data_IF_970355970431
#
_entry.id   IF_970355970431
#
_cell.length_a   1.000
_cell.length_b   1.000
_cell.length_c   1.000
_cell.angle_alpha   90.00
_cell.angle_beta   90.00
_cell.angle_gamma   90.00
#
_symmetry.space_group_name_H-M   'P 1'
#
loop_
_entity.id
_entity.type
_entity.pdbx_description
1 polymer ?
#
# COMPACT_ATOMS: atom_id res chain seq x y z
N UNK A 1 17.46 -68.05 -2.61
CA UNK A 1 17.57 -68.82 -4.15
C UNK A 1 17.34 -67.89 -5.22
N UNK A 2 17.41 -67.46 -6.01
CA UNK A 2 17.15 -66.84 -7.52
C UNK A 2 15.64 -67.19 -8.06
N UNK A 3 14.88 -66.48 -9.01
CA UNK A 3 13.79 -66.99 -9.84
C UNK A 3 12.31 -67.85 -9.38
N UNK A 4 11.62 -67.21 -10.36
CA UNK A 4 11.23 -65.97 -11.19
C UNK A 4 9.89 -66.58 -11.95
N UNK A 5 9.55 -64.81 -12.29
CA UNK A 5 8.34 -64.25 -12.97
C UNK A 5 6.93 -65.00 -13.29
N UNK A 6 6.25 -64.30 -13.52
CA UNK A 6 4.86 -63.97 -15.07
C UNK A 6 3.65 -65.04 -15.05
N UNK A 7 3.04 -63.87 -15.35
CA UNK A 7 1.23 -64.34 -15.93
C UNK A 7 0.58 -63.95 -15.26
N UNK A 8 -0.36 -62.51 -15.87
CA UNK A 8 -1.42 -62.14 -16.62
C UNK A 8 -2.30 -62.73 -16.25
N UNK A 9 -3.40 -62.09 -15.30
CA UNK A 9 -4.96 -62.46 -15.32
C UNK A 9 -5.54 -61.29 -16.19
N UNK A 10 -6.06 -61.82 -17.33
CA UNK A 10 -7.70 -61.03 -17.84
C UNK A 10 -8.43 -60.85 -16.36
N UNK A 11 -9.06 -59.67 -16.62
CA UNK A 11 -10.73 -59.43 -15.94
C UNK A 11 -11.50 -59.32 -17.10
N UNK A 12 -12.51 -59.52 -16.66
CA UNK A 12 -13.59 -59.36 -18.01
C UNK A 12 -14.31 -58.13 -17.36
N UNK A 13 -14.99 -57.45 -18.22
CA UNK A 13 -16.05 -55.99 -18.22
C UNK A 13 -17.23 -56.62 -17.79
N UNK A 14 -17.61 -55.85 -16.55
CA UNK A 14 -19.08 -56.25 -15.88
C UNK A 14 -20.00 -54.71 -16.51
N UNK A 15 -20.85 -55.14 -17.00
CA UNK A 15 -21.95 -54.69 -17.03
C UNK A 15 -22.52 -52.84 -16.31
N UNK A 16 -22.92 -51.91 -16.88
CA UNK A 16 -22.64 -50.49 -16.50
C UNK A 16 -24.30 -50.92 -15.59
N UNK A 17 -23.79 -50.05 -14.55
CA UNK A 17 -25.21 -49.47 -14.09
C UNK A 17 -25.65 -47.95 -14.72
N UNK A 18 -26.48 -47.47 -14.69
CA UNK A 18 -26.99 -46.28 -15.74
C UNK A 18 -27.00 -44.96 -14.08
N UNK A 19 -26.58 -43.69 -14.43
CA UNK A 19 -26.37 -42.61 -13.58
C UNK A 19 -27.49 -41.92 -13.74
N UNK A 20 -28.56 -41.23 -13.38
CA UNK A 20 -28.74 -40.07 -14.11
C UNK A 20 -28.39 -38.99 -13.91
N UNK A 21 -28.34 -38.11 -14.47
CA UNK A 21 -27.71 -36.76 -14.78
C UNK A 21 -28.05 -36.31 -13.77
N UNK A 22 -27.39 -35.47 -12.35
CA UNK A 22 -27.84 -35.08 -11.73
C UNK A 22 -27.47 -33.13 -12.38
N UNK A 23 -28.57 -32.80 -12.09
CA UNK A 23 -28.19 -31.40 -13.31
C UNK A 23 -27.29 -30.26 -12.28
N UNK A 24 -26.03 -30.36 -12.79
CA UNK A 24 -24.97 -29.47 -12.43
C UNK A 24 -25.71 -28.03 -12.72
N UNK A 25 -25.74 -27.30 -11.55
CA UNK A 25 -26.63 -25.82 -12.30
C UNK A 25 -24.40 -25.37 -12.58
N UNK A 26 -24.62 -24.92 -14.15
CA UNK A 26 -23.35 -24.77 -14.53
C UNK A 26 -23.10 -23.22 -14.15
N UNK A 27 -22.20 -23.24 -13.53
CA UNK A 27 -21.40 -21.58 -13.17
C UNK A 27 -21.87 -20.60 -14.12
N UNK A 28 -22.06 -20.23 -14.18
CA UNK A 28 -22.20 -19.00 -15.39
C UNK A 28 -20.65 -18.78 -15.47
N UNK A 29 -19.92 -18.62 -17.10
CA UNK A 29 -18.43 -17.72 -16.90
C UNK A 29 -19.15 -16.70 -16.24
N UNK A 30 -18.37 -16.44 -14.97
CA UNK A 30 -17.96 -15.18 -14.25
C UNK A 30 -17.00 -14.54 -15.68
N UNK A 31 -17.94 -13.35 -16.35
CA UNK A 31 -17.18 -12.57 -17.85
C UNK A 31 -15.93 -12.20 -16.84
N UNK A 32 -14.54 -11.53 -17.83
CA UNK A 32 -13.67 -10.88 -16.69
C UNK A 32 -13.95 -9.80 -16.44
N UNK A 33 -14.32 -9.35 -15.00
CA UNK A 33 -14.54 -8.51 -14.95
C UNK A 33 -13.69 -7.31 -15.19
N UNK A 34 -13.66 -6.51 -16.64
CA UNK A 34 -12.67 -5.33 -16.31
C UNK A 34 -12.61 -4.63 -15.02
N UNK A 35 -11.99 -5.14 -14.51
CA UNK A 35 -11.09 -4.36 -13.04
C UNK A 35 -10.91 -3.27 -13.29
N UNK A 36 -11.37 -2.31 -12.76
CA UNK A 36 -11.42 -0.18 -12.86
C UNK A 36 -10.18 -0.15 -12.55
N UNK A 37 -9.08 -0.25 -13.39
CA UNK A 37 -8.00 0.60 -13.83
C UNK A 37 -7.21 1.22 -12.64
N UNK A 38 -7.42 0.57 -11.71
CA UNK A 38 -6.60 0.97 -10.29
C UNK A 38 -5.99 0.03 -9.21
N UNK A 39 -4.60 -0.78 -9.39
CA UNK A 39 -3.91 -1.48 -9.27
C UNK A 39 -3.94 -2.47 -7.73
N UNK A 40 -4.06 -3.15 -6.95
CA UNK A 40 -3.88 -3.87 -5.44
C UNK A 40 -3.54 -2.74 -4.78
N UNK A 41 -2.21 -1.89 -4.21
CA UNK A 41 -1.58 -1.15 -3.17
C UNK A 41 -2.86 0.08 -3.41
N UNK A 42 -2.87 0.76 -4.22
CA UNK A 42 -3.94 1.74 -4.69
C UNK A 42 -5.20 1.37 -4.21
N UNK A 43 -5.81 0.34 -4.62
CA UNK A 43 -7.47 0.19 -3.95
C UNK A 43 -7.29 -0.37 -2.52
N UNK A 44 -6.36 -0.69 -1.77
CA UNK A 44 -5.84 -1.08 -0.43
C UNK A 44 -5.74 0.17 0.52
N UNK A 45 -5.02 1.09 -0.16
CA UNK A 45 -4.85 2.17 0.39
C UNK A 45 -6.20 3.32 0.56
N UNK A 46 -6.87 3.40 -1.03
CA UNK A 46 -7.95 4.24 -0.98
C UNK A 46 -9.23 3.54 -0.10
N UNK A 47 -9.48 2.15 0.42
CA UNK A 47 -10.56 1.62 1.60
C UNK A 47 -11.69 1.48 0.72
N UNK A 48 -11.92 1.59 -0.94
CA UNK A 48 -12.69 1.93 -1.15
C UNK A 48 -13.49 3.53 -2.00
N UNK A 49 -13.18 4.19 -1.42
CA UNK A 49 -13.08 5.68 -1.97
C UNK A 49 -12.81 5.87 -3.61
N UNK A 50 -13.59 6.13 -4.27
CA UNK A 50 -13.03 6.21 -5.57
C UNK A 50 -12.45 7.05 -6.22
N UNK A 51 -11.96 8.66 -5.51
CA UNK A 51 -11.72 9.85 -5.42
C UNK A 51 -10.28 9.29 -5.21
N UNK A 52 -9.97 8.64 -3.73
CA UNK A 52 -8.56 8.56 -3.15
C UNK A 52 -8.00 7.67 -4.53
N UNK A 53 -8.82 6.78 -4.86
CA UNK A 53 -8.09 5.19 -6.18
C UNK A 53 -7.83 5.87 -6.96
N UNK A 54 -9.01 6.62 -8.18
CA UNK A 54 -8.55 7.57 -9.07
C UNK A 54 -6.98 8.42 -9.36
N UNK A 55 -7.01 9.53 -7.78
CA UNK A 55 -5.88 9.87 -7.44
C UNK A 55 -4.67 9.43 -7.69
N UNK A 56 -4.48 8.14 -6.65
CA UNK A 56 -3.38 7.12 -6.53
C UNK A 56 -3.14 6.14 -8.06
N UNK A 57 -3.87 6.28 -8.58
CA UNK A 57 -3.93 5.41 -9.99
C UNK A 57 -2.96 6.41 -10.90
N UNK A 58 -3.63 7.67 -10.93
CA UNK A 58 -3.02 8.70 -11.57
C UNK A 58 -1.50 9.38 -11.34
N UNK A 59 -1.63 8.92 -9.94
CA UNK A 59 -0.03 8.97 -9.27
C UNK A 59 1.05 8.00 -9.66
N UNK A 60 0.16 6.75 -9.90
CA UNK A 60 1.12 5.59 -10.49
C UNK A 60 1.48 5.50 -12.20
N UNK A 61 0.59 6.11 -12.81
CA UNK A 61 0.89 6.25 -14.35
C UNK A 61 2.04 7.40 -14.52
N UNK A 62 1.91 8.18 -13.93
CA UNK A 62 3.25 9.43 -13.55
C UNK A 62 4.68 8.44 -13.46
N UNK A 63 4.40 7.92 -12.05
CA UNK A 63 5.87 7.48 -11.50
C UNK A 63 5.22 5.84 -11.25
N UNK A 64 5.49 4.84 -12.38
CA UNK A 64 5.35 3.79 -12.20
C UNK A 64 5.91 2.80 -10.62
N UNK A 65 7.14 2.78 -10.44
CA UNK A 65 7.31 2.97 -8.78
C UNK A 65 6.97 3.23 -7.81
N UNK A 66 5.52 4.69 -7.75
CA UNK A 66 5.12 4.94 -6.80
C UNK A 66 3.94 3.76 -5.89
N UNK A 67 4.71 3.34 -4.85
CA UNK A 67 3.58 2.48 -4.11
C UNK A 67 3.30 2.88 -3.23
N UNK A 68 1.68 3.57 -2.89
CA UNK A 68 0.70 4.17 -2.13
C UNK A 68 1.09 3.43 -0.14
N UNK A 69 0.83 2.16 -0.44
CA UNK A 69 1.45 1.63 1.06
C UNK A 69 2.77 2.13 1.50
N UNK A 70 4.22 2.09 0.51
CA UNK A 70 5.29 2.44 1.04
C UNK A 70 5.24 3.81 1.85
N UNK A 71 4.83 4.56 0.26
CA UNK A 71 4.52 6.24 0.89
C UNK A 71 4.41 6.54 1.89
N UNK A 72 3.26 5.72 2.58
CA UNK A 72 2.74 5.86 4.20
C UNK A 72 3.72 5.64 4.95
N UNK A 73 4.09 4.55 4.65
CA UNK A 73 5.20 4.19 5.78
C UNK A 73 6.66 5.34 5.94
N UNK A 74 6.69 5.90 4.52
CA UNK A 74 7.68 6.84 4.47
C UNK A 74 7.06 8.01 4.95
N UNK A 75 6.40 8.62 5.15
CA UNK A 75 5.60 9.88 5.33
C UNK A 75 5.26 9.60 7.35
N UNK A 76 5.06 8.52 7.77
CA UNK A 76 5.58 8.18 9.21
C UNK A 76 6.42 8.76 9.78
N UNK A 77 7.74 8.26 9.05
CA UNK A 77 9.38 8.84 9.60
C UNK A 77 9.40 10.03 9.24
N UNK A 78 9.09 10.78 8.04
CA UNK A 78 9.15 11.50 7.32
C UNK A 78 8.86 12.65 8.83
N UNK A 79 7.68 12.45 9.44
CA UNK A 79 6.62 12.99 10.48
C UNK A 79 7.95 12.98 11.45
N UNK A 80 8.19 12.00 12.05
CA UNK A 80 9.22 11.73 12.68
C UNK A 80 10.13 12.79 12.81
N UNK A 81 11.00 12.66 11.59
CA UNK A 81 12.26 13.26 11.35
C UNK A 81 11.94 14.74 11.43
N UNK A 82 11.32 15.57 10.82
CA UNK A 82 10.55 16.87 10.43
C UNK A 82 9.90 17.07 12.09
N UNK A 83 9.56 16.84 12.92
CA UNK A 83 9.20 17.00 14.72
C UNK A 83 10.32 16.97 15.47
N UNK A 84 11.04 16.08 15.08
CA UNK A 84 11.96 16.04 15.76
C UNK A 84 13.07 17.21 15.39
N UNK A 85 13.20 17.61 14.45
CA UNK A 85 14.26 18.57 13.66
C UNK A 85 13.30 19.81 14.50
N UNK A 86 12.37 20.55 14.17
CA UNK A 86 11.81 21.16 14.98
C UNK A 86 12.02 21.46 15.74
N UNK A 87 11.96 20.83 17.30
CA UNK A 87 11.76 20.48 18.32
C UNK A 87 13.51 21.09 18.72
N UNK A 88 14.35 20.66 18.13
CA UNK A 88 15.69 20.89 18.09
C UNK A 88 16.38 21.77 17.66
N UNK A 89 15.21 22.77 16.31
CA UNK A 89 15.98 23.63 15.93
C UNK A 89 16.86 23.14 14.77
N UNK A 90 16.97 21.99 14.30
CA UNK A 90 17.67 21.82 13.42
C UNK A 90 16.88 22.03 12.14
N UNK A 91 17.58 23.26 11.46
CA UNK A 91 17.19 24.10 10.09
C UNK A 91 17.97 23.58 8.88
N UNK A 92 18.73 22.36 9.02
CA UNK A 92 19.76 22.08 7.54
C UNK A 92 18.70 20.74 7.23
N UNK A 93 18.29 19.94 8.37
CA UNK A 93 17.17 19.01 8.14
C UNK A 93 15.80 19.29 7.26
N UNK A 94 15.40 20.24 8.79
CA UNK A 94 14.01 20.69 7.75
C UNK A 94 14.03 21.48 6.42
N UNK A 95 15.24 22.00 5.68
CA UNK A 95 15.26 22.37 4.35
C UNK A 95 15.04 21.30 3.65
N UNK A 96 15.33 19.73 4.00
CA UNK A 96 15.15 18.98 2.92
C UNK A 96 13.74 18.64 2.69
N UNK A 97 13.08 18.34 3.69
CA UNK A 97 12.05 17.76 3.71
C UNK A 97 10.87 19.44 3.52
N UNK A 98 11.14 20.47 3.71
CA UNK A 98 9.75 21.42 3.26
C UNK A 98 10.01 22.21 2.17
N UNK A 99 9.04 22.70 1.65
CA UNK A 99 8.78 23.60 0.85
C UNK A 99 9.73 25.00 1.21
N UNK A 100 9.41 25.97 0.45
CA UNK A 100 10.56 26.84 0.80
C UNK A 100 9.51 28.12 1.54
N UNK A 101 8.27 28.20 1.27
CA UNK A 101 7.45 28.79 2.41
C UNK A 101 7.10 28.26 3.25
N UNK A 102 6.92 27.10 4.00
CA UNK A 102 6.85 25.95 4.63
C UNK A 102 7.82 26.22 5.43
N UNK A 103 8.74 25.88 4.96
CA UNK A 103 10.45 25.99 5.74
C UNK A 103 10.69 27.42 6.56
N UNK A 104 10.16 28.29 6.07
CA UNK A 104 10.34 29.88 6.29
C UNK A 104 9.33 29.84 7.81
N UNK A 105 8.21 29.70 7.35
CA UNK A 105 7.51 29.79 9.14
C UNK A 105 7.91 28.86 10.31
N UNK A 106 8.84 27.77 10.11
CA UNK A 106 9.32 26.88 11.15
C UNK A 106 10.73 27.69 11.49
N UNK A 107 11.41 28.05 10.79
CA UNK A 107 12.81 28.61 11.26
C UNK A 107 11.90 29.98 11.45
N UNK A 108 11.26 30.75 10.94
CA UNK A 108 11.08 32.06 12.11
C UNK A 108 10.22 31.55 13.72
N UNK A 109 9.51 30.72 13.91
CA UNK A 109 9.27 29.78 15.25
C UNK A 109 10.38 29.57 15.92
N UNK A 110 11.14 28.89 14.94
CA UNK A 110 12.41 28.28 16.26
C UNK A 110 13.43 29.69 16.39
N UNK A 111 13.90 30.67 15.54
CA UNK A 111 14.32 31.92 16.06
C UNK A 111 13.34 32.58 17.11
N UNK A 112 12.48 32.96 17.14
CA UNK A 112 11.62 33.62 18.16
C UNK A 112 11.74 32.71 19.35
N UNK A 113 11.56 31.47 19.43
CA UNK A 113 11.72 30.65 21.24
C UNK A 113 13.43 30.82 21.03
N UNK A 114 14.51 31.05 20.22
CA UNK A 114 15.81 31.08 20.57
C UNK A 114 16.07 32.48 21.53
N UNK A 115 15.22 33.41 20.49
CA UNK A 115 15.56 34.91 21.28
C UNK A 115 14.75 35.00 22.25
N UNK A 116 13.53 34.46 22.58
CA UNK A 116 13.11 34.23 24.60
C UNK A 116 14.09 33.41 25.21
N UNK A 117 15.25 32.75 24.72
CA UNK A 117 15.86 31.98 25.72
C UNK A 117 15.03 30.70 26.09
N UNK A 118 14.08 30.31 25.57
CA UNK A 118 13.66 28.80 25.44
C UNK A 118 14.58 27.67 25.19
N UNK A 119 14.73 26.45 25.97
CA UNK A 119 15.13 25.68 25.38
C UNK A 119 14.15 23.90 25.66
N UNK A 120 13.89 23.68 24.36
CA UNK A 120 13.23 22.21 24.80
C UNK A 120 13.72 21.03 24.55
N UNK A 121 13.46 19.88 25.01
CA UNK A 121 13.89 18.66 25.61
C UNK A 121 12.66 17.93 25.49
N UNK A 122 12.41 17.19 23.68
CA UNK A 122 11.38 16.41 23.53
C UNK A 122 11.80 14.66 23.46
N UNK A 123 10.77 14.00 23.54
CA UNK A 123 10.73 12.92 22.96
C UNK A 123 9.79 12.25 21.91
N UNK A 124 10.11 11.84 21.01
CA UNK A 124 9.30 11.04 20.27
C UNK A 124 9.02 9.80 20.89
N UNK A 125 7.61 9.21 21.16
CA UNK A 125 6.84 7.92 21.40
C UNK A 125 6.43 7.13 20.02
N UNK A 126 5.84 7.55 18.74
CA UNK A 126 5.48 7.08 18.02
C UNK A 126 4.00 7.48 17.46
N UNK A 127 4.05 7.37 15.88
CA UNK A 127 2.79 7.42 15.24
C UNK A 127 1.82 6.42 15.46
N UNK A 128 0.60 6.93 16.27
CA UNK A 128 -0.40 5.74 15.99
C UNK A 128 -0.97 5.11 14.90
N UNK A 129 -1.10 5.96 14.20
CA UNK A 129 -1.71 5.55 12.96
C UNK A 129 -1.62 6.96 11.82
N UNK A 130 -1.60 6.21 10.62
CA UNK A 130 -1.48 7.21 9.33
C UNK A 130 -1.93 6.58 8.13
N UNK A 131 -2.52 7.29 7.66
CA UNK A 131 -3.74 6.85 6.49
C UNK A 131 -4.01 7.65 5.00
N UNK A 132 -3.88 7.39 4.01
CA UNK A 132 -4.78 8.72 3.18
C UNK A 132 -5.79 9.02 3.49
N UNK A 133 -6.51 10.68 3.91
CA UNK A 133 -8.25 11.07 4.18
C UNK A 133 -8.25 11.69 3.29
N UNK A 134 -7.57 11.84 2.19
CA UNK A 134 -7.82 12.72 0.20
C UNK A 134 -7.01 12.80 -0.27
N UNK A 135 -7.16 12.66 -1.42
CA UNK A 135 -5.49 12.79 -2.64
C UNK A 135 -6.23 13.27 -3.70
N UNK A 136 -5.51 14.04 -4.66
CA UNK A 136 -5.45 15.11 -5.63
C UNK A 136 -4.17 14.50 -6.39
N UNK A 137 -4.46 14.30 -7.75
CA UNK A 137 -3.25 14.82 -8.85
C UNK A 137 -3.41 15.83 -9.62
N UNK A 138 -2.58 16.41 -9.65
CA UNK A 138 -2.19 17.43 -10.49
C UNK A 138 -1.26 17.60 -11.79
N UNK A 139 -1.77 16.84 -12.79
CA UNK A 139 -1.22 16.73 -14.20
C UNK A 139 -0.67 17.60 -14.55
N UNK A 140 0.34 18.65 -14.33
CA UNK A 140 0.49 20.00 -15.20
C UNK A 140 1.83 19.42 -16.33
#
# INVERSE_FOLDING_TARGET
>A
MLGAKTGLEEQQAPRAPQVEPVRQKRAAPVAPVEDAGVDPDSATVAEGDADIGEALASMRRAEPAFLPTEFIGGARQAFEMILMAFEHGDLDTLRQFLAPDVYQGFADAIAARKEAGYTVEARFVGVRDARVVAARFDAD
#
